data_IF_282879019137
#
_entry.id   IF_282879019137
#
_cell.length_a   1.000
_cell.length_b   1.000
_cell.length_c   1.000
_cell.angle_alpha   90.00
_cell.angle_beta   90.00
_cell.angle_gamma   90.00
#
_symmetry.space_group_name_H-M   'P 1'
#
loop_
_entity.id
_entity.type
_entity.pdbx_description
1 polymer ?
#
# COMPACT_ATOMS: atom_id res chain seq x y z
N UNK A 1 0.36 2.50 -15.95
CA UNK A 1 1.48 1.09 -15.44
C UNK A 1 2.13 1.58 -14.47
N UNK A 2 2.54 1.98 -13.56
CA UNK A 2 3.24 2.54 -12.71
C UNK A 2 2.92 1.69 -11.19
N UNK A 3 2.12 1.07 -10.74
CA UNK A 3 2.19 0.73 -9.31
C UNK A 3 2.94 -0.93 -9.38
N UNK A 4 3.00 -0.98 -11.09
CA UNK A 4 3.69 -2.63 -11.06
C UNK A 4 5.15 -3.14 -9.93
N UNK A 5 5.48 -1.95 -9.29
CA UNK A 5 6.37 -2.36 -8.10
C UNK A 5 6.58 -2.05 -6.62
N UNK A 6 4.96 -1.66 -6.41
CA UNK A 6 4.47 -1.57 -4.83
C UNK A 6 3.59 -2.79 -4.57
N UNK A 7 4.58 -3.52 -3.41
CA UNK A 7 4.24 -4.17 -2.44
C UNK A 7 3.71 -3.80 -1.17
N UNK A 8 2.87 -4.71 -0.47
CA UNK A 8 2.02 -4.58 1.01
C UNK A 8 3.46 -4.93 1.97
N UNK A 9 3.89 -4.36 2.78
CA UNK A 9 4.51 -5.04 3.91
C UNK A 9 4.33 -4.69 5.34
N UNK A 10 3.23 -3.65 5.35
CA UNK A 10 2.52 -4.02 6.47
C UNK A 10 1.30 -2.67 6.51
N UNK A 11 0.79 -2.84 7.80
CA UNK A 11 -0.13 -2.19 8.10
C UNK A 11 0.10 -1.55 9.25
N UNK A 12 -0.40 -0.23 9.95
CA UNK A 12 -0.57 0.06 11.21
C UNK A 12 -2.14 0.67 11.10
N UNK A 13 -2.78 0.62 12.23
CA UNK A 13 -4.44 0.62 12.26
C UNK A 13 -4.32 1.78 13.78
N UNK A 14 -4.89 3.17 13.26
CA UNK A 14 -5.30 3.97 14.45
C UNK A 14 -5.48 5.13 14.15
N UNK A 15 -6.07 6.45 14.47
CA UNK A 15 -6.85 7.47 14.23
C UNK A 15 -6.11 7.90 12.86
N UNK A 16 -5.39 7.83 12.36
CA UNK A 16 -4.98 8.08 11.43
C UNK A 16 -4.52 6.61 10.55
N UNK A 17 -5.02 5.59 9.73
CA UNK A 17 -4.65 4.29 9.58
C UNK A 17 -3.41 4.64 8.54
N UNK A 18 -1.99 3.36 8.42
CA UNK A 18 -1.34 3.89 7.81
C UNK A 18 -0.53 2.41 6.57
N UNK A 19 -0.43 2.75 5.31
CA UNK A 19 0.16 1.68 4.51
C UNK A 19 1.96 1.63 4.43
N UNK A 20 2.48 0.69 4.68
CA UNK A 20 3.73 0.73 4.63
C UNK A 20 4.07 -0.24 3.26
N UNK A 21 4.28 0.22 2.40
CA UNK A 21 4.57 -0.08 1.12
C UNK A 21 6.11 -0.43 0.92
N UNK A 22 6.64 -1.57 0.06
CA UNK A 22 7.99 -1.14 -0.51
C UNK A 22 8.12 -1.41 -1.69
N UNK A 23 9.03 -0.59 -2.35
CA UNK A 23 9.13 0.27 -3.82
C UNK A 23 10.70 -0.34 -3.89
N UNK A 24 10.95 -0.27 -4.96
CA UNK A 24 12.16 -0.43 -5.62
C UNK A 24 13.50 0.57 -4.97
N UNK A 25 12.82 1.84 -4.40
CA UNK A 25 13.84 2.64 -4.11
C UNK A 25 13.39 2.63 -2.37
N UNK A 26 12.74 1.54 -1.80
CA UNK A 26 13.27 1.31 -0.20
C UNK A 26 11.22 1.36 0.53
N UNK A 27 11.40 1.70 1.18
CA UNK A 27 9.51 1.65 2.26
C UNK A 27 9.46 3.06 2.07
N UNK A 28 8.07 3.11 1.74
CA UNK A 28 7.04 4.21 1.68
C UNK A 28 5.77 3.66 2.66
N UNK A 29 6.15 5.07 4.08
CA UNK A 29 4.83 5.04 5.10
C UNK A 29 3.89 6.28 4.18
N UNK A 30 2.70 5.72 3.92
CA UNK A 30 1.91 6.33 3.25
C UNK A 30 0.47 6.26 4.42
N UNK A 31 -0.08 7.97 4.69
CA UNK A 31 -0.89 7.79 5.66
C UNK A 31 -2.47 7.66 4.23
N UNK A 32 -3.81 6.82 5.00
CA UNK A 32 -4.48 6.71 4.61
C UNK A 32 -5.66 7.97 4.13
N UNK A 33 -5.67 8.27 2.71
CA UNK A 33 -5.84 9.97 2.14
C UNK A 33 -4.99 10.50 0.98
N UNK A 34 -3.54 9.82 1.86
CA UNK A 34 -2.12 10.53 1.31
C UNK A 34 -1.99 9.86 -0.32
N UNK A 35 -1.11 10.86 -1.21
CA UNK A 35 -0.94 10.76 -2.47
C UNK A 35 0.26 9.70 -2.03
N UNK A 36 0.85 8.31 -3.10
CA UNK A 36 1.71 7.61 -2.91
C UNK A 36 3.08 8.04 -3.59
N UNK A 37 4.41 8.96 -2.96
CA UNK A 37 4.96 9.30 -3.82
C UNK A 37 5.68 8.53 -5.08
N UNK A 38 5.79 9.61 -6.00
CA UNK A 38 6.55 8.87 -7.17
C UNK A 38 5.41 8.22 -8.15
N UNK A 39 4.06 8.17 -7.50
CA UNK A 39 3.08 7.40 -8.29
C UNK A 39 1.91 8.60 -8.12
N UNK A 40 0.96 8.19 -9.58
CA UNK A 40 -0.49 9.10 -9.59
C UNK A 40 -1.59 7.88 -8.29
N UNK A 41 -1.06 7.38 -7.71
CA UNK A 41 -2.06 6.69 -6.56
C UNK A 41 -2.41 7.50 -5.39
N UNK A 42 -3.49 7.07 -4.71
CA UNK A 42 -3.82 7.22 -3.76
C UNK A 42 -4.08 6.53 -2.50
N UNK A 43 -3.49 6.40 -1.11
CA UNK A 43 -3.81 5.50 -0.28
C UNK A 43 -5.73 5.43 -0.25
N UNK A 44 -6.63 4.62 -0.46
CA UNK A 44 -7.69 5.20 -0.15
C UNK A 44 -8.15 4.68 0.96
N UNK A 45 -8.08 3.40 1.44
CA UNK A 45 -8.34 2.60 2.84
C UNK A 45 -7.74 1.53 3.10
N UNK A 46 -7.03 1.93 4.16
CA UNK A 46 -6.05 0.61 4.87
C UNK A 46 -6.38 -0.15 5.86
N UNK A 47 -6.48 -1.60 5.96
CA UNK A 47 -7.51 -2.30 6.71
C UNK A 47 -6.43 -3.40 7.24
N UNK A 48 -6.77 -4.18 7.92
CA UNK A 48 -5.58 -5.24 8.71
C UNK A 48 -5.18 -5.99 7.89
N UNK A 49 -4.19 -6.08 7.36
CA UNK A 49 -2.75 -6.84 6.06
C UNK A 49 -3.84 -6.38 4.93
N UNK A 50 -4.27 -5.86 4.72
CA UNK A 50 -4.68 -5.11 3.31
C UNK A 50 -4.61 -3.60 2.82
N UNK A 51 -4.46 -2.78 1.71
CA UNK A 51 -4.85 -1.61 1.22
C UNK A 51 -5.51 -1.31 -0.52
N UNK A 52 -6.28 -0.38 0.24
CA UNK A 52 -6.69 0.09 -1.08
C UNK A 52 -6.23 1.01 -1.44
N UNK A 53 -5.55 1.07 -3.12
CA UNK A 53 -4.96 1.93 -3.53
C UNK A 53 -6.37 2.37 -5.01
N UNK A 54 -6.54 3.96 -4.92
CA UNK A 54 -7.07 4.75 -5.90
C UNK A 54 -6.22 5.11 -7.09
N UNK A 55 -6.03 4.67 -7.96
CA UNK A 55 -6.09 5.33 -9.65
C UNK A 55 -6.85 5.83 -10.12
N UNK A 56 -6.84 7.06 -11.32
CA UNK A 56 -7.75 7.77 -11.72
C UNK A 56 -8.58 6.95 -12.22
N UNK A 57 -8.77 5.80 -12.99
CA UNK A 57 -9.69 5.49 -13.33
C UNK A 57 -10.01 4.36 -12.24
N UNK A 58 -9.06 3.50 -11.59
CA UNK A 58 -9.02 2.43 -11.44
C UNK A 58 -8.74 2.14 -9.72
N UNK A 59 -8.99 0.76 -9.36
CA UNK A 59 -8.74 0.72 -7.86
C UNK A 59 -7.89 -0.47 -7.87
N UNK A 60 -6.67 -0.64 -6.84
CA UNK A 60 -5.74 -1.89 -6.99
C UNK A 60 -5.83 -1.92 -5.40
N UNK A 61 -6.05 -3.45 -5.28
CA UNK A 61 -6.39 -3.87 -3.77
C UNK A 61 -4.78 -4.67 -3.28
N UNK A 62 -3.97 -4.05 -2.84
CA UNK A 62 -2.57 -4.66 -2.16
C UNK A 62 -2.94 -5.37 -0.88
N UNK A 63 -2.75 -6.78 -0.77
CA UNK A 63 -2.66 -7.52 0.45
C UNK A 63 -1.14 -8.13 0.65
N UNK A 64 -1.07 -8.22 2.14
CA UNK A 64 0.05 -8.69 2.57
C UNK A 64 -0.20 -10.39 2.19
N UNK A 65 0.69 -10.08 0.64
CA UNK A 65 1.34 -11.73 1.02
C UNK A 65 1.60 -11.90 2.21
N UNK A 66 0.96 -13.11 2.41
CA UNK A 66 1.57 -13.37 4.18
C UNK A 66 3.01 -14.44 3.40
N UNK A 67 4.42 -13.77 3.63
CA UNK A 67 5.74 -14.32 3.63
C UNK A 67 5.31 -16.01 3.75
N UNK A 68 5.46 -16.55 3.46
CA UNK A 68 5.19 -17.98 3.65
C UNK A 68 6.02 -18.20 4.88
N UNK A 69 6.16 -18.68 5.62
CA UNK A 69 7.03 -19.06 6.17
C UNK A 69 7.16 -20.79 5.24
N UNK A 70 8.77 -20.76 5.07
CA UNK A 70 9.00 -21.41 4.49
C UNK A 70 8.81 -22.68 5.55
N UNK A 71 8.06 -23.67 4.78
CA UNK A 71 7.92 -25.53 4.91
C UNK A 71 7.97 -25.94 3.84
#
# INVERSE_FOLDING_TARGET
MAEKGLRLSGTLLGPVSVAILESKEGYLVVPAGSPIPGTEAVVRQVEEGSVTLALKEETLNLSLVQAGGGQ
#
